data_IF_703804365353
#
_entry.id   IF_703804365353
#
_cell.length_a   1.000
_cell.length_b   1.000
_cell.length_c   1.000
_cell.angle_alpha   90.00
_cell.angle_beta   90.00
_cell.angle_gamma   90.00
#
_symmetry.space_group_name_H-M   'P 1'
#
loop_
_entity.id
_entity.type
_entity.pdbx_description
1 polymer ?
#
# COMPACT_ATOMS: atom_id res chain seq x y z
N UNK A 1 -16.12 -4.80 4.65
CA UNK A 1 -16.56 -6.04 3.85
C UNK A 1 -15.21 -6.80 3.12
N UNK A 2 -15.02 -7.95 2.76
CA UNK A 2 -13.89 -8.55 2.48
C UNK A 2 -14.39 -9.94 1.98
N UNK A 3 -14.61 -9.89 0.74
CA UNK A 3 -14.47 -11.09 -0.54
C UNK A 3 -13.29 -11.78 -0.96
N UNK A 4 -13.09 -13.22 0.17
CA UNK A 4 -11.29 -13.69 -0.60
C UNK A 4 -11.48 -14.63 -1.17
N UNK A 5 -11.24 -14.88 -2.41
CA UNK A 5 -11.10 -16.17 -3.11
C UNK A 5 -9.52 -16.40 -3.46
N UNK A 6 -9.63 -17.53 -3.46
CA UNK A 6 -8.61 -18.62 -3.26
C UNK A 6 -8.65 -20.04 -4.06
N UNK A 7 -7.25 -20.36 -5.03
CA UNK A 7 -7.43 -21.27 -6.04
C UNK A 7 -8.06 -22.60 -4.82
N UNK A 8 -8.79 -23.13 -5.47
CA UNK A 8 -9.36 -24.25 -5.02
C UNK A 8 -9.93 -24.35 -3.46
N UNK A 9 -10.32 -23.22 -3.19
CA UNK A 9 -11.34 -23.04 -1.85
C UNK A 9 -12.13 -22.34 -2.25
N UNK A 10 -12.95 -22.69 -1.10
CA UNK A 10 -14.79 -22.12 -1.44
C UNK A 10 -14.45 -20.14 -1.08
N UNK A 11 -15.44 -19.10 -1.10
CA UNK A 11 -15.67 -18.48 -1.05
C UNK A 11 -15.68 -17.81 0.40
N UNK A 12 -14.48 -16.71 0.79
CA UNK A 12 -14.87 -16.66 2.51
C UNK A 12 -14.93 -15.03 2.09
N UNK A 13 -16.55 -14.99 3.24
CA UNK A 13 -16.68 -12.96 3.67
C UNK A 13 -16.63 -13.15 4.60
N UNK A 14 -16.05 -12.11 5.09
CA UNK A 14 -15.71 -11.53 6.82
C UNK A 14 -15.38 -10.03 6.80
N UNK A 15 -15.42 -9.38 7.67
CA UNK A 15 -14.94 -7.64 7.60
C UNK A 15 -13.61 -7.64 8.26
N UNK A 16 -13.03 -6.34 8.58
CA UNK A 16 -11.96 -6.11 9.02
C UNK A 16 -12.54 -5.06 9.78
N UNK A 17 -11.59 -4.57 10.97
CA UNK A 17 -11.32 -3.62 11.38
C UNK A 17 -9.82 -3.13 11.08
N UNK A 18 -9.42 -1.71 11.32
CA UNK A 18 -8.12 -1.11 10.84
C UNK A 18 -7.49 -2.17 12.11
N UNK A 19 -7.78 -2.14 13.55
CA UNK A 19 -6.89 -2.12 14.96
C UNK A 19 -6.68 -3.60 15.04
N UNK A 20 -7.50 -4.60 14.26
CA UNK A 20 -7.29 -6.22 13.84
C UNK A 20 -5.86 -6.34 12.72
N UNK A 21 -5.89 -5.37 12.44
CA UNK A 21 -4.28 -5.12 11.21
C UNK A 21 -3.39 -4.16 11.64
N UNK A 22 -3.64 -3.81 12.53
CA UNK A 22 -2.95 -2.63 13.66
C UNK A 22 -2.83 -1.58 12.89
N UNK A 23 -3.63 -0.79 12.43
CA UNK A 23 -3.84 0.04 12.04
C UNK A 23 -5.25 1.42 13.28
N UNK A 24 -4.89 2.61 12.98
CA UNK A 24 -5.79 3.14 14.16
C UNK A 24 -7.07 3.42 13.23
N UNK A 25 -8.15 3.62 13.80
CA UNK A 25 -9.46 3.62 12.74
C UNK A 25 -9.46 5.31 13.11
N UNK A 26 -9.60 6.56 11.75
CA UNK A 26 -9.85 7.56 11.62
C UNK A 26 -11.58 7.84 10.80
N UNK A 27 -11.76 9.21 11.55
CA UNK A 27 -12.84 9.62 11.39
C UNK A 27 -13.30 10.84 10.78
N UNK A 28 -11.67 11.49 10.54
CA UNK A 28 -11.50 12.32 9.41
C UNK A 28 -10.99 11.67 7.65
N UNK A 29 -11.82 12.23 6.91
CA UNK A 29 -11.64 11.41 5.64
C UNK A 29 -10.18 12.89 5.30
N UNK A 30 -10.21 14.06 5.47
CA UNK A 30 -9.53 14.72 5.00
C UNK A 30 -7.81 14.17 4.61
N UNK A 31 -7.25 13.52 5.71
CA UNK A 31 -5.69 12.94 5.27
C UNK A 31 -5.93 12.23 3.73
N UNK A 32 -6.95 11.90 3.74
CA UNK A 32 -7.20 10.91 2.34
C UNK A 32 -7.52 11.38 0.95
N UNK A 33 -7.89 12.41 1.10
CA UNK A 33 -8.02 13.46 -0.12
C UNK A 33 -7.38 13.63 -0.82
N UNK A 34 -7.26 13.11 -2.54
CA UNK A 34 -6.81 13.22 -3.39
C UNK A 34 -6.86 14.34 -3.79
N UNK A 35 -6.21 15.20 -4.78
CA UNK A 35 -6.13 16.72 -5.44
C UNK A 35 -5.88 16.75 -7.37
N UNK A 36 -5.50 17.02 -7.82
CA UNK A 36 -5.16 17.40 -9.06
C UNK A 36 -3.68 16.60 -9.52
N UNK A 37 -3.86 15.95 -10.76
CA UNK A 37 -2.61 14.62 -11.36
C UNK A 37 -1.07 15.43 -10.52
N UNK A 38 -0.80 16.60 -10.93
CA UNK A 38 0.57 17.54 -10.20
C UNK A 38 0.65 16.72 -8.38
N UNK A 39 -0.22 17.29 -8.11
CA UNK A 39 -1.07 17.10 -6.22
C UNK A 39 -0.49 15.49 -6.06
N UNK A 40 -1.42 14.73 -6.41
CA UNK A 40 -1.14 13.46 -6.60
C UNK A 40 0.04 12.63 -6.24
N UNK A 41 0.96 13.03 -7.85
CA UNK A 41 2.09 12.42 -8.13
C UNK A 41 3.46 13.28 -7.35
N UNK A 42 2.87 14.61 -6.86
CA UNK A 42 3.78 14.78 -5.67
C UNK A 42 3.74 14.46 -4.24
N UNK A 43 2.37 14.30 -3.61
CA UNK A 43 2.15 13.39 -2.48
C UNK A 43 2.94 11.58 -2.83
N UNK A 44 2.28 11.07 -3.76
CA UNK A 44 3.05 9.74 -4.18
C UNK A 44 4.50 9.71 -3.73
N UNK A 45 5.00 10.62 -4.16
CA UNK A 45 6.64 10.82 -4.40
C UNK A 45 7.56 10.94 -3.25
N UNK A 46 6.62 11.86 -2.16
CA UNK A 46 7.07 11.91 -0.98
C UNK A 46 6.65 10.75 0.18
N UNK A 47 5.69 10.23 -0.40
CA UNK A 47 5.47 8.99 0.57
C UNK A 47 6.69 7.90 0.48
N UNK A 48 6.72 7.66 -0.92
CA UNK A 48 7.77 6.61 -1.57
C UNK A 48 9.02 7.17 -1.22
N UNK A 49 9.35 8.38 -0.79
CA UNK A 49 10.65 8.38 -0.91
C UNK A 49 11.07 8.58 0.66
N UNK A 50 10.21 8.96 1.92
CA UNK A 50 10.22 9.43 2.73
C UNK A 50 9.75 8.79 4.07
N UNK A 51 9.93 7.69 4.73
CA UNK A 51 8.64 6.91 5.66
C UNK A 51 8.06 7.88 6.87
N UNK A 52 6.58 7.72 6.62
CA UNK A 52 5.85 8.85 7.43
C UNK A 52 4.99 7.78 8.22
N UNK A 53 4.57 7.72 9.49
CA UNK A 53 3.63 7.21 10.16
C UNK A 53 2.54 8.56 10.55
N UNK A 54 1.84 8.23 8.99
CA UNK A 54 0.79 9.08 8.72
C UNK A 54 -0.13 8.31 8.34
N UNK A 55 -1.75 9.02 8.21
CA UNK A 55 -2.76 7.85 7.36
C UNK A 55 -2.89 7.83 6.09
N UNK A 56 -1.95 8.37 5.52
CA UNK A 56 -2.11 8.36 4.13
C UNK A 56 -1.15 7.21 3.60
N UNK A 57 -0.11 6.89 4.57
CA UNK A 57 1.37 6.09 4.79
C UNK A 57 0.38 4.88 4.70
N UNK A 58 -0.41 4.64 5.94
CA UNK A 58 -1.16 3.34 6.28
C UNK A 58 -1.92 2.86 5.71
N UNK A 59 -2.61 4.00 4.59
CA UNK A 59 -3.80 3.28 3.53
C UNK A 59 -3.36 2.61 2.79
N UNK A 60 -1.86 3.31 2.31
CA UNK A 60 -1.11 2.59 1.34
C UNK A 60 -0.28 1.38 1.49
N UNK A 61 0.30 1.66 2.64
CA UNK A 61 0.07 -0.22 3.14
C UNK A 61 -0.82 -1.28 3.59
N UNK A 62 -2.17 -0.53 3.86
CA UNK A 62 -3.15 -1.39 4.13
C UNK A 62 -3.40 -1.99 2.10
N UNK A 63 -3.50 -1.17 1.30
CA UNK A 63 -3.79 -1.47 0.07
C UNK A 63 -2.74 -2.59 -0.46
N UNK A 64 -1.52 -2.11 0.05
CA UNK A 64 -0.03 -3.13 -0.34
C UNK A 64 -0.20 -4.47 0.08
N UNK A 65 -0.08 -4.31 1.63
CA UNK A 65 -0.89 -5.67 2.32
C UNK A 65 -1.65 -6.87 1.40
N UNK A 66 -2.64 -6.39 1.28
CA UNK A 66 -4.11 -6.55 0.11
C UNK A 66 -4.14 -7.27 -0.79
N UNK A 67 -2.50 -6.19 -2.02
CA UNK A 67 -1.87 -7.25 -2.83
C UNK A 67 -1.14 -8.25 -2.83
N UNK A 68 -0.19 -8.53 -1.86
CA UNK A 68 0.53 -9.26 -1.24
C UNK A 68 -0.15 -10.80 -0.44
N UNK A 69 -1.13 -10.26 0.18
CA UNK A 69 -1.92 -11.20 -0.01
C UNK A 69 -3.04 -12.26 -0.47
N UNK A 70 -3.29 -10.94 -1.81
CA UNK A 70 -3.98 -12.07 -2.84
C UNK A 70 -3.31 -12.54 -3.89
N UNK A 71 -1.78 -11.85 -3.61
CA UNK A 71 -0.46 -12.83 -4.59
C UNK A 71 0.20 -14.05 -3.78
N UNK A 72 -0.61 -14.37 -2.81
CA UNK A 72 0.24 -15.27 -1.46
C UNK A 72 1.52 -15.00 -0.73
N UNK A 73 2.23 -13.76 -1.14
CA UNK A 73 3.57 -13.59 -0.69
C UNK A 73 3.65 -13.08 1.32
N UNK A 74 2.30 -13.39 1.67
CA UNK A 74 2.27 -13.30 3.02
C UNK A 74 1.02 -14.26 3.79
N UNK A 75 1.17 -14.71 4.87
CA UNK A 75 -0.14 -15.56 5.14
C UNK A 75 -1.30 -14.61 6.08
N UNK A 76 -1.54 -13.49 6.01
CA UNK A 76 -1.94 -12.52 6.56
C UNK A 76 -1.76 -11.20 6.06
N UNK A 77 -3.49 -10.30 6.07
CA UNK A 77 -3.27 -8.65 5.68
C UNK A 77 -1.88 -7.96 6.82
N UNK A 78 -2.06 -8.42 8.12
CA UNK A 78 -0.89 -7.75 8.88
C UNK A 78 0.51 -7.77 8.13
N UNK A 79 1.01 -9.21 8.30
CA UNK A 79 2.12 -9.43 7.86
C UNK A 79 2.21 -8.85 6.65
N UNK A 80 1.36 -8.46 5.45
CA UNK A 80 1.13 -7.74 4.52
C UNK A 80 1.56 -6.05 4.67
N UNK A 81 0.95 -5.59 5.81
CA UNK A 81 0.93 -4.14 6.35
C UNK A 81 2.45 -4.10 6.66
N UNK A 82 2.68 -4.88 7.61
CA UNK A 82 4.26 -4.78 8.43
C UNK A 82 5.57 -4.85 6.71
N UNK A 83 5.01 -5.85 5.99
CA UNK A 83 6.07 -5.96 5.01
C UNK A 83 6.29 -4.81 4.01
N UNK A 84 5.05 -4.21 3.39
CA UNK A 84 5.18 -2.92 3.09
C UNK A 84 5.59 -1.39 3.87
N UNK A 85 5.21 -1.30 5.09
CA UNK A 85 5.89 -0.58 6.26
C UNK A 85 7.54 -0.65 5.79
N UNK A 86 8.10 -1.57 5.94
CA UNK A 86 9.55 -2.10 6.05
C UNK A 86 10.28 -1.85 4.83
N UNK A 87 9.62 -2.03 3.34
CA UNK A 87 9.99 -1.90 2.34
C UNK A 87 9.92 -0.22 2.06
N UNK A 88 8.97 0.56 2.74
CA UNK A 88 9.09 2.19 2.91
C UNK A 88 10.37 2.53 3.31
N UNK A 89 10.07 1.88 5.08
CA UNK A 89 11.81 1.85 5.84
C UNK A 89 13.19 2.06 5.19
N UNK A 90 13.14 1.01 4.65
CA UNK A 90 14.83 0.70 3.93
C UNK A 90 14.72 1.51 2.91
N UNK A 91 13.75 1.93 2.21
CA UNK A 91 13.84 3.34 0.64
C UNK A 91 13.59 2.29 -0.42
N UNK A 92 13.21 0.97 -0.14
CA UNK A 92 13.22 -0.06 -1.81
C UNK A 92 12.29 0.45 -2.21
N UNK A 93 11.11 1.33 -1.59
CA UNK A 93 9.81 1.45 -2.92
C UNK A 93 10.17 2.88 -3.63
N UNK A 94 11.33 3.61 -2.77
CA UNK A 94 12.15 4.97 -3.63
C UNK A 94 12.77 4.39 -4.83
N UNK A 95 13.61 3.19 -4.84
CA UNK A 95 14.36 3.00 -5.76
C UNK A 95 13.90 2.63 -6.88
N UNK A 96 12.42 1.29 -6.19
CA UNK A 96 11.90 0.69 -7.75
C UNK A 96 11.18 1.98 -8.33
N UNK A 97 10.69 3.15 -7.67
CA UNK A 97 10.08 4.06 -8.71
C UNK A 97 11.14 4.36 -9.29
N UNK A 98 12.34 5.04 -9.10
CA UNK A 98 13.80 5.43 -10.16
C UNK A 98 13.94 4.12 -11.18
N UNK A 99 13.83 3.31 -10.49
CA UNK A 99 13.90 2.13 -11.73
C UNK A 99 13.10 1.99 -13.04
N UNK A 100 11.74 2.35 -12.65
CA UNK A 100 10.51 2.24 -13.26
C UNK A 100 10.72 3.57 -14.35
N UNK A 101 10.95 4.79 -13.56
CA UNK A 101 11.34 6.57 -14.77
C UNK A 101 11.99 5.36 -15.39
N UNK A 102 13.37 5.00 -14.91
CA UNK A 102 14.86 5.02 -16.09
C UNK A 102 14.19 4.22 -17.09
N UNK A 103 13.68 3.19 -16.78
CA UNK A 103 13.31 1.74 -17.77
C UNK A 103 12.14 2.53 -19.13
N UNK A 104 11.12 3.54 -18.09
CA UNK A 104 9.93 3.64 -19.13
C UNK A 104 10.78 4.80 -20.12
N UNK A 105 11.45 6.05 -19.49
CA UNK A 105 12.64 6.58 -20.46
C UNK A 105 13.27 5.84 -21.64
N UNK A 106 13.78 5.09 -21.40
CA UNK A 106 14.82 3.83 -21.96
C UNK A 106 13.97 3.42 -23.00
N UNK A 107 12.71 3.07 -23.04
CA UNK A 107 11.87 2.61 -23.81
C UNK A 107 11.35 3.64 -25.05
N UNK A 108 11.41 4.78 -24.80
CA UNK A 108 10.99 5.49 -25.24
C UNK A 108 11.61 6.58 -26.33
N UNK A 109 12.96 6.42 -26.17
CA UNK A 109 14.04 6.37 -27.17
C UNK A 109 14.52 5.66 -28.29
#
# INVERSE_FOLDING_TARGET
RICEVRSGQELREYFITPEEVGLTSITDHQPFHGGDPAYNASMLRSLLSEYKADPATDMVCLNTGAALLANEQVASLREGINLARATLQDGKAKQKLQDVIACSRALSS
#
